data_IF_608029141445
#
_entry.id   IF_608029141445
#
_cell.length_a   1.000
_cell.length_b   1.000
_cell.length_c   1.000
_cell.angle_alpha   90.00
_cell.angle_beta   90.00
_cell.angle_gamma   90.00
#
_symmetry.space_group_name_H-M   'P 1'
#
loop_
_entity.id
_entity.type
_entity.pdbx_description
1 polymer ?
#
# COMPACT_ATOMS: atom_id res chain seq x y z
N UNK A 1 9.23 28.22 4.53
CA UNK A 1 9.10 26.87 3.74
C UNK A 1 9.20 26.51 2.43
N UNK A 2 10.20 25.92 1.89
CA UNK A 2 10.13 25.83 0.59
C UNK A 2 8.76 25.90 -0.23
N UNK A 3 7.90 26.29 -1.77
CA UNK A 3 6.83 26.02 -2.33
C UNK A 3 7.40 25.51 -3.56
N UNK A 4 8.67 25.10 -3.92
CA UNK A 4 9.04 24.70 -5.47
C UNK A 4 9.75 23.50 -5.00
N UNK A 5 9.47 22.59 -5.97
CA UNK A 5 9.72 21.19 -5.89
C UNK A 5 9.96 20.69 -6.91
N UNK A 6 11.23 19.58 -7.15
CA UNK A 6 11.61 18.89 -8.76
C UNK A 6 10.04 18.28 -9.11
N UNK A 7 9.68 16.84 -7.66
CA UNK A 7 8.61 16.37 -7.94
C UNK A 7 7.53 16.42 -6.62
N UNK A 8 6.40 16.47 -6.71
CA UNK A 8 4.98 16.40 -6.23
C UNK A 8 4.75 15.16 -5.58
N UNK A 9 4.86 14.68 -5.00
CA UNK A 9 3.59 13.56 -5.33
C UNK A 9 2.64 13.13 -4.24
N UNK A 10 1.01 13.24 -4.77
CA UNK A 10 -0.19 13.42 -4.00
C UNK A 10 -0.54 12.23 -3.50
N UNK A 11 -0.63 11.73 -2.40
CA UNK A 11 -0.94 10.71 -1.53
C UNK A 11 0.33 10.03 -1.07
N UNK A 12 0.41 9.73 0.46
CA UNK A 12 1.26 9.19 1.33
C UNK A 12 1.04 7.56 1.34
N UNK A 13 0.28 7.15 0.33
CA UNK A 13 -0.25 5.49 0.17
C UNK A 13 0.79 4.64 0.23
N UNK A 14 0.82 3.56 -0.53
CA UNK A 14 1.53 2.48 -0.95
C UNK A 14 2.54 2.78 -1.92
N UNK A 15 2.05 3.44 -2.71
CA UNK A 15 2.71 3.77 -4.38
C UNK A 15 3.13 4.80 -3.85
N UNK A 16 2.68 6.08 -3.49
CA UNK A 16 3.61 7.15 -3.09
C UNK A 16 4.31 7.33 -1.84
N UNK A 17 4.46 6.03 -1.12
CA UNK A 17 5.51 5.87 0.11
C UNK A 17 6.66 5.66 -1.00
N UNK A 18 6.40 4.36 -1.49
CA UNK A 18 7.98 4.20 -3.03
C UNK A 18 8.64 5.16 -3.56
N UNK A 19 7.26 5.82 -4.16
CA UNK A 19 7.66 6.87 -5.11
C UNK A 19 8.86 7.54 -4.28
N UNK A 20 7.98 8.42 -3.16
CA UNK A 20 8.79 9.32 -2.23
C UNK A 20 10.65 8.75 -1.88
N UNK A 21 10.62 7.35 -1.85
CA UNK A 21 11.69 6.84 -1.15
C UNK A 21 12.54 6.84 -2.23
N UNK A 22 11.83 5.99 -3.85
CA UNK A 22 13.28 6.00 -5.06
C UNK A 22 13.18 7.47 -5.46
N UNK A 23 12.43 8.56 -5.72
CA UNK A 23 13.10 9.79 -6.37
C UNK A 23 13.96 10.33 -5.36
N UNK A 24 13.73 10.49 -3.99
CA UNK A 24 14.90 11.51 -3.10
C UNK A 24 16.28 10.41 -2.98
N UNK A 25 16.24 9.20 -3.53
CA UNK A 25 17.35 8.27 -2.70
C UNK A 25 18.62 8.71 -2.71
N UNK A 26 18.65 9.35 -4.12
CA UNK A 26 20.37 9.73 -4.45
C UNK A 26 20.33 11.29 -4.60
N UNK A 27 19.46 12.16 -4.17
CA UNK A 27 19.55 13.30 -3.19
C UNK A 27 19.69 14.87 -4.50
N UNK A 28 19.18 14.13 -5.95
CA UNK A 28 19.37 15.07 -6.59
C UNK A 28 18.26 15.74 -6.93
N UNK A 29 17.36 15.18 -6.59
CA UNK A 29 16.14 15.87 -6.41
C UNK A 29 15.12 16.47 -5.13
N UNK A 30 14.50 17.31 -5.09
CA UNK A 30 13.64 17.97 -4.07
C UNK A 30 12.17 17.22 -4.27
N UNK A 31 11.98 16.38 -3.11
CA UNK A 31 10.49 15.66 -3.15
C UNK A 31 9.43 16.56 -1.98
N UNK A 32 8.40 16.41 -2.69
CA UNK A 32 7.56 16.70 -1.82
C UNK A 32 6.40 15.84 -2.37
N UNK A 33 6.32 15.13 -0.74
CA UNK A 33 5.02 14.31 -0.65
C UNK A 33 3.70 14.67 0.16
N UNK A 34 2.15 14.61 -0.71
CA UNK A 34 1.08 15.63 0.22
C UNK A 34 0.48 14.18 0.91
N UNK A 35 0.15 13.82 1.81
CA UNK A 35 -1.01 13.25 2.91
C UNK A 35 -2.01 13.94 3.25
N UNK A 36 -3.19 13.74 2.92
CA UNK A 36 -4.27 14.34 3.59
C UNK A 36 -4.76 14.07 4.74
N UNK A 37 -4.44 13.19 5.30
CA UNK A 37 -4.35 12.46 6.54
C UNK A 37 -3.26 12.85 7.64
N UNK A 38 -3.43 12.57 8.80
CA UNK A 38 -2.15 12.77 9.87
C UNK A 38 -1.07 11.97 9.81
N UNK A 39 0.13 12.24 10.31
CA UNK A 39 1.02 11.94 10.38
C UNK A 39 2.02 11.08 11.02
N UNK A 40 0.42 10.87 12.19
CA UNK A 40 1.51 10.30 13.35
C UNK A 40 1.06 8.61 13.93
N UNK A 41 2.30 7.90 14.56
CA UNK A 41 2.14 6.72 14.81
C UNK A 41 1.05 6.57 15.74
N UNK A 42 -0.07 5.85 15.62
CA UNK A 42 -1.29 5.72 16.42
C UNK A 42 -0.65 4.06 17.06
N UNK A 43 -0.93 4.10 18.01
CA UNK A 43 -0.36 2.67 18.88
C UNK A 43 -1.80 1.95 18.22
N UNK A 44 -2.64 2.15 18.15
CA UNK A 44 -3.95 1.35 17.16
C UNK A 44 -3.52 0.97 15.67
N UNK A 45 -2.63 1.50 15.25
CA UNK A 45 -2.02 1.34 13.68
C UNK A 45 -1.04 0.27 13.69
N UNK A 46 -0.27 0.61 14.60
CA UNK A 46 1.20 -0.55 15.11
C UNK A 46 0.30 -2.10 15.56
N UNK A 47 -1.13 -2.04 16.70
CA UNK A 47 -1.08 -2.77 17.00
C UNK A 47 -2.19 -4.18 16.05
N UNK A 48 -1.59 -5.39 15.59
CA UNK A 48 -2.57 -6.29 14.29
C UNK A 48 -3.67 -6.37 15.02
N UNK A 49 -4.13 -6.99 16.08
CA UNK A 49 -5.60 -7.20 16.24
C UNK A 49 -6.25 -5.83 16.48
N UNK A 50 -5.78 -4.69 17.00
CA UNK A 50 -6.66 -3.17 16.32
C UNK A 50 -6.90 -2.76 14.53
N UNK A 51 -6.47 -3.77 13.75
CA UNK A 51 -7.18 -3.01 12.43
C UNK A 51 -8.72 -3.34 12.37
N UNK A 52 -9.71 -3.91 12.49
CA UNK A 52 -10.87 -3.48 13.01
C UNK A 52 -11.44 -2.39 13.46
N UNK A 53 -10.64 -1.95 14.23
CA UNK A 53 -11.25 -0.32 14.67
C UNK A 53 -10.73 0.67 13.82
N UNK A 54 -10.12 0.34 13.31
CA UNK A 54 -9.74 1.28 11.89
C UNK A 54 -11.07 1.65 10.82
N UNK A 55 -11.49 0.62 10.17
CA UNK A 55 -13.02 1.22 9.67
C UNK A 55 -13.95 1.69 9.64
N UNK A 56 -13.71 1.89 11.35
CA UNK A 56 -14.80 2.94 11.79
C UNK A 56 -14.53 4.47 12.44
N UNK A 57 -13.02 4.45 12.49
CA UNK A 57 -12.35 5.41 12.91
C UNK A 57 -11.61 6.68 11.73
N UNK A 58 -12.84 7.70 11.39
CA UNK A 58 -12.93 8.66 10.31
C UNK A 58 -11.10 9.53 10.10
N UNK A 59 -10.76 9.17 11.35
CA UNK A 59 -9.68 10.08 11.76
C UNK A 59 -8.21 9.24 10.68
N UNK A 60 -8.60 8.38 10.72
CA UNK A 60 -7.71 7.63 9.65
C UNK A 60 -8.31 6.44 8.71
N UNK A 61 -9.46 6.94 8.35
CA UNK A 61 -10.48 6.19 6.84
C UNK A 61 -11.18 7.26 6.59
N UNK A 62 -10.87 7.27 4.93
CA UNK A 62 -11.84 8.44 4.43
C UNK A 62 -13.39 7.79 4.64
N UNK A 63 -13.46 6.36 4.88
CA UNK A 63 -14.64 5.68 5.15
C UNK A 63 -15.81 6.41 4.04
N UNK A 64 -15.63 5.87 2.57
CA UNK A 64 -16.31 6.42 1.44
C UNK A 64 -17.70 5.30 1.09
N UNK A 65 -18.72 5.77 0.49
CA UNK A 65 -20.24 4.67 0.06
C UNK A 65 -20.04 5.05 -0.95
N UNK A 66 -19.62 3.69 -1.82
CA UNK A 66 -19.44 3.55 -3.07
C UNK A 66 -20.75 3.54 -3.60
N UNK A 67 -21.36 3.64 -4.77
CA UNK A 67 -23.05 3.79 -5.15
C UNK A 67 -22.43 2.46 -6.04
N UNK A 68 -23.33 1.13 -5.86
CA UNK A 68 -22.92 0.29 -6.84
C UNK A 68 -23.86 0.51 -8.10
N UNK A 69 -23.56 -0.45 -9.03
CA UNK A 69 -24.81 -0.25 -10.22
C UNK A 69 -26.21 -0.76 -9.78
N UNK A 70 -27.45 -0.49 -9.98
CA UNK A 70 -28.77 -0.52 -9.54
C UNK A 70 -29.34 -1.88 -9.68
N UNK A 71 -28.49 -2.61 -10.33
CA UNK A 71 -28.49 -4.27 -10.11
C UNK A 71 -27.77 -4.95 -9.29
N UNK A 72 -26.89 -4.27 -8.71
CA UNK A 72 -26.14 -4.98 -7.62
C UNK A 72 -26.57 -4.23 -6.17
N UNK A 73 -27.11 -4.91 -5.25
CA UNK A 73 -27.47 -5.04 -3.69
C UNK A 73 -28.80 -3.62 -3.56
N UNK A 74 -29.76 -4.00 -4.86
CA UNK A 74 -30.71 -2.74 -4.87
C UNK A 74 -30.34 -1.29 -4.78
N UNK A 75 -29.34 -1.25 -5.05
CA UNK A 75 -28.20 0.44 -5.67
C UNK A 75 -28.36 1.03 -3.65
N UNK A 76 -28.16 0.08 -2.94
CA UNK A 76 -27.63 0.28 -1.20
C UNK A 76 -25.98 0.50 -1.35
N UNK A 77 -25.65 1.43 -0.91
CA UNK A 77 -24.63 2.02 -0.96
C UNK A 77 -23.34 0.92 -0.02
N UNK A 78 -22.36 0.78 -0.55
CA UNK A 78 -21.21 -0.22 -0.08
C UNK A 78 -19.95 0.75 0.46
N UNK A 79 -20.06 0.60 2.00
CA UNK A 79 -19.46 1.08 2.65
C UNK A 79 -17.71 0.47 2.27
N UNK A 80 -16.60 1.43 1.86
CA UNK A 80 -15.64 0.96 0.92
C UNK A 80 -14.44 1.84 1.57
N UNK A 81 -14.15 1.15 2.87
CA UNK A 81 -12.88 1.91 3.40
C UNK A 81 -11.38 2.61 2.98
N UNK A 82 -10.74 3.34 3.20
CA UNK A 82 -9.88 3.68 2.54
C UNK A 82 -8.96 4.44 3.03
N UNK A 83 -7.65 3.96 3.55
CA UNK A 83 -6.92 4.72 4.46
C UNK A 83 -6.55 6.22 4.60
N UNK A 84 -6.50 6.88 5.54
CA UNK A 84 -6.37 8.13 5.53
C UNK A 84 -4.80 8.55 6.67
N UNK A 85 -3.69 8.93 6.08
CA UNK A 85 -2.52 9.09 6.75
C UNK A 85 -1.28 8.46 6.01
N UNK A 86 -0.31 8.60 6.69
CA UNK A 86 0.89 7.55 5.71
C UNK A 86 0.87 6.30 6.06
N UNK A 87 1.52 5.72 4.74
CA UNK A 87 0.70 4.64 4.25
C UNK A 87 -0.53 3.83 3.71
N UNK A 88 -0.94 5.27 3.78
CA UNK A 88 -2.91 5.01 3.00
C UNK A 88 -3.71 3.72 3.26
N UNK A 89 -3.80 2.94 2.90
CA UNK A 89 -4.92 1.66 3.38
C UNK A 89 -3.73 0.34 3.42
N UNK A 90 -2.58 0.43 3.41
CA UNK A 90 -2.06 -0.35 3.98
C UNK A 90 -1.25 -0.41 5.63
N UNK A 91 -1.81 0.93 6.36
CA UNK A 91 -1.77 1.53 7.69
C UNK A 91 -3.20 0.88 8.52
N UNK A 92 -3.97 0.45 7.25
CA UNK A 92 -5.59 0.12 8.21
C UNK A 92 -6.41 -1.23 7.63
N UNK A 93 -5.30 -2.05 6.76
CA UNK A 93 -5.87 -3.23 6.18
C UNK A 93 -5.40 -4.18 7.06
N UNK A 94 -5.93 -5.57 6.85
CA UNK A 94 -5.58 -6.93 7.43
C UNK A 94 -4.86 -7.28 7.63
N UNK A 95 -3.14 -6.89 6.99
CA UNK A 95 -1.74 -7.20 7.03
C UNK A 95 -1.74 -8.34 5.44
N UNK A 96 -2.55 -8.76 5.68
CA UNK A 96 -2.68 -10.06 4.47
C UNK A 96 -1.82 -9.80 3.21
N UNK A 97 -0.64 -10.75 2.79
CA UNK A 97 0.30 -10.64 2.04
C UNK A 97 0.03 -11.28 0.96
N UNK A 98 -0.67 -11.26 -0.27
CA UNK A 98 -1.24 -11.88 -1.27
C UNK A 98 -1.06 -11.04 -2.48
N UNK A 99 -0.67 -11.14 -3.47
CA UNK A 99 -0.30 -11.13 -4.91
C UNK A 99 -1.75 -11.86 -5.72
N UNK A 100 -1.49 -10.96 -6.74
CA UNK A 100 -2.45 -11.58 -7.78
C UNK A 100 -1.70 -12.48 -8.51
N UNK A 101 -2.70 -13.48 -8.87
CA UNK A 101 -2.40 -14.54 -9.31
C UNK A 101 -1.55 -14.74 -11.01
N UNK A 102 -1.45 -15.57 -11.30
CA UNK A 102 -0.21 -15.10 -12.50
C UNK A 102 -1.73 -14.66 -13.65
N UNK A 103 -2.71 -15.21 -13.68
CA UNK A 103 -3.39 -15.50 -15.02
C UNK A 103 -4.02 -13.78 -14.76
N UNK A 104 -3.94 -12.86 -13.77
CA UNK A 104 -4.91 -11.50 -13.30
C UNK A 104 -3.59 -10.80 -14.66
N UNK A 105 -2.31 -10.91 -14.01
CA UNK A 105 -0.95 -10.16 -15.02
C UNK A 105 -1.40 -10.48 -16.22
N UNK A 106 -1.20 -11.65 -16.77
CA UNK A 106 -1.28 -12.26 -18.30
C UNK A 106 -2.55 -11.64 -18.86
N UNK A 107 -3.72 -11.77 -18.46
CA UNK A 107 -5.19 -11.19 -18.90
C UNK A 107 -4.39 -9.46 -18.81
N UNK A 108 -3.91 -8.96 -18.17
CA UNK A 108 -3.63 -7.24 -18.20
C UNK A 108 -2.61 -7.33 -19.57
N UNK A 109 -2.08 -7.87 -20.16
CA UNK A 109 -0.89 -8.08 -20.89
C UNK A 109 -1.55 -8.22 -22.53
N UNK A 110 -2.16 -9.07 -22.10
CA UNK A 110 -3.46 -9.61 -23.52
C UNK A 110 -4.65 -8.32 -23.64
N UNK A 111 -4.78 -8.18 -22.65
CA UNK A 111 -5.44 -6.40 -23.51
C UNK A 111 -5.25 -5.48 -24.06
N UNK A 112 -3.51 -5.59 -23.95
CA UNK A 112 -3.11 -4.82 -24.58
C UNK A 112 -1.98 -4.07 -23.56
N UNK A 113 -1.69 -3.92 -22.56
CA UNK A 113 -0.64 -3.28 -21.67
C UNK A 113 0.72 -4.21 -21.60
N UNK A 114 1.42 -3.71 -22.89
CA UNK A 114 2.55 -4.22 -22.94
C UNK A 114 3.87 -4.47 -21.55
N UNK A 115 4.50 -5.17 -21.20
CA UNK A 115 5.23 -5.05 -19.86
C UNK A 115 4.27 -5.46 -18.45
N UNK A 116 3.16 -6.04 -18.57
CA UNK A 116 2.24 -5.69 -17.58
C UNK A 116 1.77 -7.54 -17.12
N UNK A 117 2.19 -8.42 -17.84
CA UNK A 117 2.64 -9.89 -18.01
C UNK A 117 3.07 -10.59 -16.72
N UNK A 118 2.75 -11.29 -15.94
CA UNK A 118 3.56 -12.00 -14.71
C UNK A 118 5.00 -12.25 -14.67
N UNK A 119 5.23 -12.81 -15.33
CA UNK A 119 7.17 -12.93 -15.95
C UNK A 119 7.08 -11.84 -15.65
N UNK A 120 6.80 -10.10 -16.01
CA UNK A 120 7.56 -8.87 -16.31
C UNK A 120 7.31 -8.71 -14.87
N UNK A 121 6.20 -8.70 -14.06
CA UNK A 121 5.69 -8.10 -12.88
C UNK A 121 6.33 -9.14 -11.66
N UNK A 122 6.91 -10.36 -11.71
CA UNK A 122 7.38 -11.06 -10.74
C UNK A 122 8.79 -10.94 -10.19
N UNK A 123 9.61 -9.76 -10.99
CA UNK A 123 10.84 -9.19 -10.52
C UNK A 123 10.41 -7.66 -9.47
N UNK A 124 9.43 -7.33 -9.44
CA UNK A 124 8.70 -6.20 -8.69
C UNK A 124 8.65 -6.68 -7.56
N UNK A 125 8.07 -7.90 -7.74
CA UNK A 125 7.78 -8.39 -6.38
C UNK A 125 8.77 -9.04 -5.41
N UNK A 126 9.78 -9.03 -6.20
CA UNK A 126 11.07 -10.07 -5.26
C UNK A 126 12.02 -9.00 -5.17
N UNK A 127 11.69 -8.13 -5.77
CA UNK A 127 12.76 -6.88 -5.48
C UNK A 127 12.02 -6.07 -4.12
N UNK A 128 11.01 -5.69 -4.03
CA UNK A 128 10.07 -5.44 -3.19
C UNK A 128 10.52 -5.95 -1.61
N UNK A 129 10.48 -7.65 -1.63
CA UNK A 129 10.55 -8.05 -0.61
C UNK A 129 11.33 -8.81 0.01
N UNK A 130 11.13 -8.58 1.69
CA UNK A 130 12.31 -9.36 2.49
C UNK A 130 11.15 -10.30 3.30
N UNK A 131 11.02 -11.26 2.58
CA UNK A 131 10.81 -12.88 3.12
C UNK A 131 11.45 -13.32 3.99
N UNK A 132 10.74 -13.69 5.47
CA UNK A 132 11.57 -14.10 7.11
C UNK A 132 12.20 -15.87 6.67
N UNK A 133 11.31 -16.75 5.80
CA UNK A 133 11.68 -18.22 5.79
C UNK A 133 11.85 -18.24 4.01
N UNK A 134 11.13 -18.53 3.27
CA UNK A 134 11.41 -18.42 1.73
C UNK A 134 12.41 -17.44 1.02
N UNK A 135 12.95 -16.43 1.65
CA UNK A 135 13.91 -15.67 1.16
C UNK A 135 14.72 -16.18 0.01
N UNK A 136 14.60 -15.80 -1.10
CA UNK A 136 15.97 -16.45 -2.32
C UNK A 136 15.46 -17.51 -3.01
N UNK A 137 13.74 -17.71 -2.60
CA UNK A 137 13.28 -18.81 -3.76
C UNK A 137 12.75 -18.21 -4.86
N UNK A 138 12.72 -19.20 -5.92
CA UNK A 138 12.08 -18.35 -7.28
C UNK A 138 10.93 -17.19 -7.29
N UNK A 139 10.16 -17.08 -6.12
CA UNK A 139 9.10 -16.47 -5.64
C UNK A 139 8.99 -15.31 -4.93
N UNK A 140 10.42 -15.77 -3.91
CA UNK A 140 10.51 -14.34 -2.89
C UNK A 140 11.53 -14.07 -2.88
N UNK A 141 11.57 -12.70 -2.29
CA UNK A 141 12.97 -11.86 -2.07
C UNK A 141 13.37 -11.85 -0.54
N UNK A 142 14.67 -11.50 -0.91
CA UNK A 142 15.44 -11.50 0.01
C UNK A 142 16.14 -9.63 0.42
N UNK A 143 15.95 -8.81 1.39
CA UNK A 143 16.93 -7.77 1.08
C UNK A 143 15.76 -6.65 0.73
N UNK A 144 14.07 -7.07 0.16
CA UNK A 144 13.39 -5.88 -0.68
C UNK A 144 13.41 -4.95 1.32
N UNK A 145 12.37 -3.60 0.80
CA UNK A 145 11.98 -2.81 1.93
C UNK A 145 11.03 -3.74 2.73
N UNK A 146 10.55 -4.32 1.89
CA UNK A 146 8.63 -4.49 3.01
C UNK A 146 8.91 -6.25 3.11
N UNK A 147 9.19 -6.05 5.13
CA UNK A 147 9.16 -7.12 5.40
C UNK A 147 7.53 -8.55 5.44
N UNK A 148 7.58 -9.22 4.80
CA UNK A 148 7.08 -10.71 4.90
C UNK A 148 7.32 -11.50 6.41
N UNK A 149 6.01 -11.63 7.35
CA UNK A 149 6.87 -12.94 8.11
C UNK A 149 5.22 -14.10 8.03
N UNK A 150 5.99 -15.65 7.97
CA UNK A 150 5.06 -16.37 8.09
C UNK A 150 5.13 -17.31 8.87
N UNK A 151 3.91 -17.26 9.41
CA UNK A 151 2.71 -17.71 10.72
C UNK A 151 3.28 -19.61 10.22
N UNK A 152 4.28 -20.04 11.47
CA UNK A 152 4.49 -21.43 11.24
C UNK A 152 3.02 -22.13 11.64
N UNK A 153 2.53 -22.03 12.55
CA UNK A 153 1.39 -22.69 12.89
C UNK A 153 0.61 -22.02 13.18
N UNK A 154 -0.65 -22.19 13.28
CA UNK A 154 -2.00 -21.62 13.64
C UNK A 154 -1.82 -21.43 15.47
N UNK A 155 -2.15 -20.01 15.59
CA UNK A 155 -1.77 -19.60 17.06
C UNK A 155 -3.14 -19.84 18.18
N UNK A 156 -4.33 -20.38 16.82
CA UNK A 156 -5.88 -20.60 17.38
C UNK A 156 -6.53 -21.41 16.46
N UNK A 157 -6.64 -22.39 17.56
CA UNK A 157 -7.10 -24.16 17.73
C UNK A 157 -8.36 -23.98 16.20
N UNK A 158 -9.15 -22.72 16.62
CA UNK A 158 -10.15 -23.24 15.53
C UNK A 158 -9.23 -22.96 14.00
N UNK A 159 -8.90 -22.05 14.25
CA UNK A 159 -8.06 -21.94 12.15
C UNK A 159 -7.39 -23.53 11.83
N UNK A 160 -6.57 -23.93 12.73
CA UNK A 160 -5.86 -25.72 12.17
C UNK A 160 -7.60 -26.38 11.98
N UNK A 161 -8.56 -26.30 12.84
CA UNK A 161 -10.14 -27.04 13.00
C UNK A 161 -10.49 -26.67 11.19
N UNK A 162 -10.18 -25.40 10.94
CA UNK A 162 -10.65 -24.87 9.76
C UNK A 162 -10.04 -25.74 8.44
N UNK A 163 -8.58 -25.24 8.58
CA UNK A 163 -7.78 -26.22 7.77
C UNK A 163 -7.92 -27.83 7.47
N UNK A 164 -7.87 -28.30 8.88
CA UNK A 164 -8.58 -29.85 8.43
C UNK A 164 -9.62 -30.06 8.02
N UNK A 165 -10.57 -29.14 8.07
CA UNK A 165 -11.32 -29.25 7.75
C UNK A 165 -11.73 -29.66 6.14
N UNK A 166 -10.87 -28.24 5.62
CA UNK A 166 -11.00 -28.25 4.07
C UNK A 166 -9.97 -29.18 3.62
N UNK A 167 -9.06 -29.64 4.55
CA UNK A 167 -8.08 -30.91 3.99
C UNK A 167 -9.55 -32.28 3.64
N UNK A 168 -9.71 -32.51 4.99
CA UNK A 168 -11.07 -33.51 4.72
C UNK A 168 -11.74 -33.37 3.50
N UNK A 169 -12.43 -32.07 2.90
CA UNK A 169 -13.18 -32.23 1.97
C UNK A 169 -12.50 -31.93 0.30
N UNK A 170 -11.34 -32.16 0.67
CA UNK A 170 -10.55 -32.48 -0.77
C UNK A 170 -9.84 -31.18 -1.59
N UNK A 171 -9.30 -30.44 -0.52
CA UNK A 171 -8.64 -28.81 -0.81
C UNK A 171 -6.94 -29.53 -0.50
N UNK A 172 -6.28 -29.17 -1.78
CA UNK A 172 -4.96 -28.99 -1.57
C UNK A 172 -4.54 -28.17 -0.35
N UNK A 173 -3.51 -28.68 0.51
CA UNK A 173 -2.91 -27.76 1.62
C UNK A 173 -1.97 -26.56 0.55
N UNK A 174 -1.83 -25.44 1.04
CA UNK A 174 -1.45 -24.46 0.21
C UNK A 174 -0.21 -23.54 1.70
N UNK A 175 1.12 -23.71 1.83
CA UNK A 175 1.94 -23.17 2.75
C UNK A 175 2.21 -21.76 1.97
N UNK A 176 2.11 -21.52 1.06
CA UNK A 176 2.25 -20.56 0.12
C UNK A 176 1.69 -19.81 -1.25
N UNK A 177 0.58 -19.03 -0.95
CA UNK A 177 -0.23 -17.89 -1.77
C UNK A 177 0.62 -17.12 -2.81
N UNK A 178 2.04 -17.08 -2.37
CA UNK A 178 2.75 -16.25 -4.02
C UNK A 178 3.46 -16.90 -4.49
N UNK A 179 3.69 -18.38 -4.36
CA UNK A 179 4.58 -19.30 -5.26
C UNK A 179 3.91 -19.88 -6.50
N UNK A 180 4.18 -20.94 -6.58
CA UNK A 180 3.84 -21.14 -8.05
C UNK A 180 2.13 -21.60 -8.48
N UNK A 181 1.28 -21.89 -7.07
CA UNK A 181 0.04 -21.76 -6.87
C UNK A 181 -0.55 -21.10 -5.92
N UNK A 182 -1.50 -20.67 -6.51
CA UNK A 182 -1.95 -20.03 -5.49
C UNK A 182 -3.79 -20.73 -4.90
N UNK A 183 -4.14 -21.61 -5.36
CA UNK A 183 -5.17 -22.22 -5.08
C UNK A 183 -4.87 -23.03 -3.55
N UNK A 184 -5.53 -23.62 -3.15
CA UNK A 184 -5.51 -24.52 -1.71
C UNK A 184 -6.44 -23.71 -0.33
N UNK A 185 -5.67 -24.41 0.79
CA UNK A 185 -6.33 -24.11 2.26
C UNK A 185 -4.24 -23.83 2.93
N UNK A 186 -4.81 -22.59 4.13
CA UNK A 186 -3.21 -22.55 4.41
C UNK A 186 -3.19 -21.19 5.01
N UNK A 187 -2.48 -20.78 5.66
CA UNK A 187 -2.38 -20.37 6.80
C UNK A 187 -1.47 -18.48 5.57
N UNK A 188 -1.98 -17.42 5.17
CA UNK A 188 -1.68 -16.12 4.90
C UNK A 188 -0.28 -15.65 5.76
N UNK A 189 0.67 -15.27 4.87
CA UNK A 189 1.42 -14.67 5.16
C UNK A 189 1.53 -13.07 5.58
N UNK A 190 1.91 -12.53 6.43
CA UNK A 190 1.74 -10.73 6.81
C UNK A 190 2.75 -9.87 6.91
N UNK A 191 2.06 -8.68 6.34
CA UNK A 191 2.90 -7.40 6.78
C UNK A 191 2.98 -7.27 8.01
N UNK A 192 3.97 -7.63 8.87
CA UNK A 192 4.15 -7.96 10.48
C UNK A 192 5.70 -7.53 10.54
N UNK A 193 6.18 -6.92 11.34
CA UNK A 193 7.57 -7.70 11.79
C UNK A 193 7.36 -6.93 13.34
N UNK A 194 8.37 -8.05 14.03
CA UNK A 194 8.48 -8.03 15.68
C UNK A 194 7.13 -7.50 15.96
N UNK A 195 5.98 -8.39 15.97
CA UNK A 195 4.77 -8.22 16.42
C UNK A 195 3.83 -6.87 16.22
N UNK A 196 4.41 -6.42 15.38
CA UNK A 196 3.80 -4.84 14.65
C UNK A 196 3.57 -5.06 13.35
N UNK A 197 2.50 -4.35 12.90
CA UNK A 197 2.03 -4.15 11.39
C UNK A 197 3.37 -3.03 10.79
N UNK A 198 3.61 -3.77 9.60
CA UNK A 198 4.67 -3.08 9.14
C UNK A 198 4.58 -2.97 7.42
N UNK A 199 3.68 -1.61 7.51
CA UNK A 199 2.80 -1.36 6.36
C UNK A 199 4.05 -0.46 5.21
N UNK A 200 3.73 -0.17 3.83
CA UNK A 200 4.28 0.56 3.07
C UNK A 200 5.18 2.25 3.76
N UNK A 201 4.47 2.82 4.65
CA UNK A 201 5.18 3.47 5.74
C UNK A 201 6.06 3.59 6.46
N UNK A 202 6.62 2.21 6.55
CA UNK A 202 7.65 1.91 7.44
C UNK A 202 8.43 1.43 6.53
N UNK A 203 8.16 0.69 5.56
CA UNK A 203 9.13 -0.05 4.33
C UNK A 203 9.91 0.69 3.93
N UNK A 204 9.06 2.25 3.84
CA UNK A 204 10.08 3.07 2.45
C UNK A 204 9.26 4.71 3.14
N UNK A 205 8.61 5.28 3.47
CA UNK A 205 8.29 6.61 3.85
C UNK A 205 9.16 6.99 4.93
N UNK A 206 9.19 6.25 6.21
CA UNK A 206 9.54 6.70 7.21
C UNK A 206 11.39 7.06 7.12
N UNK A 207 12.03 5.81 6.74
CA UNK A 207 13.22 5.88 6.73
C UNK A 207 14.01 6.84 5.45
N UNK A 208 12.86 7.13 4.52
CA UNK A 208 13.50 8.19 3.87
C UNK A 208 13.20 9.54 4.51
N UNK A 209 12.55 10.28 5.55
CA UNK A 209 12.13 10.66 5.88
C UNK A 209 13.53 11.89 6.71
N UNK A 210 14.27 11.20 7.00
CA UNK A 210 15.73 11.48 7.31
C UNK A 210 16.24 11.99 6.31
N UNK A 211 15.92 12.42 4.96
CA UNK A 211 16.84 13.30 3.92
C UNK A 211 16.23 14.48 3.75
N UNK A 212 17.40 15.24 3.59
CA UNK A 212 16.86 16.66 3.62
C UNK A 212 15.83 17.24 2.22
N UNK A 213 16.28 16.31 1.08
CA UNK A 213 15.49 16.82 -0.08
C UNK A 213 14.86 15.75 0.09
N UNK A 214 13.48 15.24 1.05
CA UNK A 214 12.21 14.70 0.97
C UNK A 214 11.76 15.73 2.02
N UNK A 215 10.71 16.40 1.66
CA UNK A 215 10.03 16.94 2.63
C UNK A 215 8.23 16.22 2.49
N UNK A 216 7.60 15.86 3.68
CA UNK A 216 6.29 14.95 4.00
C UNK A 216 5.27 16.17 4.79
N UNK A 217 4.50 16.65 3.93
CA UNK A 217 3.21 16.99 3.97
C UNK A 217 2.31 16.33 4.75
N UNK A 218 1.49 16.31 5.88
CA UNK A 218 0.79 15.57 6.74
C UNK A 218 -0.49 16.94 6.95
N UNK A 219 -1.84 16.26 6.90
CA UNK A 219 -2.94 17.48 7.25
C UNK A 219 -2.97 18.47 5.99
N UNK A 220 -2.30 17.99 4.96
CA UNK A 220 -2.31 18.56 3.93
C UNK A 220 -2.95 17.61 2.36
N UNK A 221 -4.22 18.27 2.57
CA UNK A 221 -5.24 17.78 1.24
C UNK A 221 -5.19 18.54 0.24
N UNK A 222 -4.51 17.37 -0.79
CA UNK A 222 -4.07 18.15 -2.48
C UNK A 222 -5.78 18.75 -2.74
N UNK A 223 -6.30 19.69 -3.44
CA UNK A 223 -7.70 20.23 -4.04
C UNK A 223 -7.70 19.74 -5.41
N UNK A 224 -6.61 20.55 -6.28
CA UNK A 224 -6.76 20.72 -7.55
C UNK A 224 -5.10 20.77 -7.95
N UNK A 225 -4.84 19.87 -9.12
CA UNK A 225 -3.89 20.38 -9.94
C UNK A 225 -3.60 21.79 -10.96
N UNK A 226 -3.10 22.31 -10.76
CA UNK A 226 -2.82 23.56 -11.84
C UNK A 226 -2.33 23.49 -13.06
N UNK A 227 -2.67 23.34 -14.26
CA UNK A 227 -2.33 23.92 -15.34
C UNK A 227 -1.80 25.02 -16.10
N UNK A 228 -0.47 25.03 -17.11
CA UNK A 228 -0.46 26.18 -18.11
C UNK A 228 -0.45 25.54 -19.15
N UNK A 229 -0.91 25.48 -20.04
CA UNK A 229 -1.50 24.30 -20.97
C UNK A 229 -1.70 23.15 -21.04
N UNK A 230 -0.90 22.10 -21.57
CA UNK A 230 -1.00 21.09 -20.94
C UNK A 230 -0.02 20.48 -20.07
N UNK A 231 0.81 21.48 -19.37
CA UNK A 231 2.07 20.94 -18.41
C UNK A 231 1.42 21.56 -17.08
N UNK A 232 1.40 20.42 -16.35
CA UNK A 232 1.02 20.48 -15.13
C UNK A 232 2.04 21.04 -14.22
N UNK A 233 1.57 22.50 -13.18
CA UNK A 233 2.93 23.36 -12.92
C UNK A 233 2.68 23.26 -11.48
N UNK A 234 1.58 23.07 -10.51
CA UNK A 234 1.52 23.34 -9.16
C UNK A 234 -0.03 22.51 -8.38
N UNK A 235 0.02 22.49 -7.40
CA UNK A 235 -1.18 21.81 -6.77
C UNK A 235 -1.60 22.81 -5.83
N UNK A 236 -2.84 23.19 -5.52
CA UNK A 236 -3.73 23.65 -4.50
C UNK A 236 -3.92 22.71 -3.71
N UNK A 237 -3.66 23.52 -2.50
CA UNK A 237 -3.73 22.12 -1.16
C UNK A 237 -4.32 22.73 0.00
N UNK A 238 -5.25 22.27 0.88
CA UNK A 238 -5.47 22.83 2.54
C UNK A 238 -4.01 22.21 3.22
N UNK A 239 -3.74 22.86 4.09
CA UNK A 239 -2.78 22.25 4.64
C UNK A 239 -2.79 22.84 6.15
N UNK A 240 -3.51 21.98 7.41
CA UNK A 240 -3.62 22.57 8.81
C UNK A 240 -4.51 23.75 8.77
N UNK A 241 -5.65 23.64 7.98
CA UNK A 241 -6.75 24.91 7.75
C UNK A 241 -6.49 25.99 6.87
N UNK A 242 -5.13 25.98 6.34
CA UNK A 242 -4.83 27.29 5.38
C UNK A 242 -4.50 26.74 4.00
N UNK A 243 -4.96 27.84 3.19
CA UNK A 243 -4.90 27.53 1.48
C UNK A 243 -3.72 27.45 1.35
N UNK A 244 -3.11 26.95 0.31
CA UNK A 244 -1.30 26.70 -0.21
C UNK A 244 -1.31 26.23 -1.68
N UNK A 245 -0.59 26.91 -2.16
CA UNK A 245 0.01 26.57 -3.26
C UNK A 245 1.45 25.68 -3.50
N UNK A 246 1.99 24.83 -3.93
CA UNK A 246 3.45 24.11 -3.98
C UNK A 246 3.47 24.03 -5.76
N UNK A 247 4.91 24.67 -6.16
CA UNK A 247 4.83 24.33 -7.28
C UNK A 247 5.76 23.22 -7.82
N UNK A 248 5.70 22.45 -9.01
CA UNK A 248 6.45 21.43 -9.04
C UNK A 248 7.26 22.00 -10.87
N UNK A 249 8.91 22.06 -10.55
CA UNK A 249 9.83 22.11 -11.53
C UNK A 249 9.09 21.03 -12.79
N UNK A 250 8.84 19.43 -11.95
CA UNK A 250 9.24 18.82 -13.16
C UNK A 250 8.01 18.04 -13.15
N UNK A 251 7.55 17.23 -12.36
CA UNK A 251 6.18 16.63 -12.21
C UNK A 251 5.58 16.25 -11.18
N UNK A 252 3.88 16.24 -11.16
CA UNK A 252 3.08 16.04 -10.17
C UNK A 252 2.79 14.86 -10.29
N UNK A 253 2.77 13.75 -9.08
CA UNK A 253 2.50 12.22 -9.68
C UNK A 253 1.27 12.31 -8.71
N UNK A 254 -0.04 11.64 -9.21
CA UNK A 254 -1.13 11.10 -8.20
C UNK A 254 -0.81 9.43 -7.99
N UNK A 255 -1.03 9.32 -6.91
CA UNK A 255 -0.62 8.02 -5.78
C UNK A 255 -1.62 7.74 -5.33
#
# INVERSE_FOLDING_TARGET
>A
MNENFDYIVVGAGSAGSVLADRLSADGRYSVCILEAGPGGDSFTIRTPGAFAAHMFLKKYNWAFNARPDQKLRDGEPLFTPRGKGLGGSSSINGMLYVRGQKEDYDEWEALGNEGWGYREMLPYFIKSEHHETLSGTPYHGKGGNLHISAPETAEYPMSEAFVDAARQAGFPCNSDFNGANQEGVGYFHLNIKNGRRFGAADAYLKPAMTRQNLTVFTDAQAKKVVFEGKRSVAVELRHKGRDRVLRANREIILS
#
